data_IF_451499558262
#
_entry.id   IF_451499558262
#
_cell.length_a   1.000
_cell.length_b   1.000
_cell.length_c   1.000
_cell.angle_alpha   90.00
_cell.angle_beta   90.00
_cell.angle_gamma   90.00
#
_symmetry.space_group_name_H-M   'P 1'
#
loop_
_entity.id
_entity.type
_entity.pdbx_description
1 polymer ?
#
# COMPACT_ATOMS: atom_id res chain seq x y z
N UNK A 1 2.82 11.28 -11.68
CA UNK A 1 1.07 10.85 -11.13
C UNK A 1 1.43 10.75 -9.65
N UNK A 2 1.48 11.34 -8.85
CA UNK A 2 1.63 10.91 -7.55
C UNK A 2 0.99 10.61 -6.79
N UNK A 3 -0.01 9.94 -7.04
CA UNK A 3 -1.49 9.24 -6.55
C UNK A 3 -1.15 7.79 -5.76
N UNK A 4 -0.29 7.44 -5.59
CA UNK A 4 0.07 6.12 -4.94
C UNK A 4 -0.92 5.76 -3.71
N UNK A 5 -1.72 6.92 -3.07
CA UNK A 5 -2.45 6.71 -1.87
C UNK A 5 -3.78 6.56 -2.12
N UNK A 6 -4.18 5.56 -1.18
CA UNK A 6 -6.07 5.46 -1.28
C UNK A 6 -6.21 6.27 -0.04
N UNK A 7 -7.49 6.55 -0.08
CA UNK A 7 -8.47 7.35 0.40
C UNK A 7 -9.18 6.41 1.27
N UNK A 8 -9.32 5.74 2.15
CA UNK A 8 -10.54 5.47 2.89
C UNK A 8 -11.50 6.31 4.18
N UNK A 9 -12.54 5.87 3.56
CA UNK A 9 -13.51 6.75 4.25
C UNK A 9 -14.56 6.41 4.90
N UNK A 10 -15.27 6.37 6.34
CA UNK A 10 -16.40 6.31 7.06
C UNK A 10 -17.22 7.27 7.64
N UNK A 11 -18.57 7.42 7.29
CA UNK A 11 -19.82 8.22 7.04
C UNK A 11 -18.73 9.68 7.50
N UNK A 12 -18.29 9.86 5.56
CA UNK A 12 -17.66 11.29 5.46
C UNK A 12 -16.39 11.64 6.30
N UNK A 13 -15.91 10.63 7.38
CA UNK A 13 -14.76 11.31 7.36
C UNK A 13 -13.77 10.49 7.01
N UNK A 14 -12.53 10.71 6.56
CA UNK A 14 -11.46 9.87 6.47
C UNK A 14 -10.64 9.03 7.88
N UNK A 15 -10.59 8.16 7.40
CA UNK A 15 -10.16 7.05 8.62
C UNK A 15 -8.94 6.85 7.88
N UNK A 16 -8.70 5.99 6.81
CA UNK A 16 -7.35 6.07 6.33
C UNK A 16 -6.47 6.50 5.29
N UNK A 17 -5.73 6.85 5.27
CA UNK A 17 -4.97 7.83 3.86
C UNK A 17 -3.47 6.76 3.80
N UNK A 18 -2.87 6.46 3.39
CA UNK A 18 -1.39 6.10 2.88
C UNK A 18 -1.58 5.02 1.51
N UNK A 19 -0.82 4.80 1.14
CA UNK A 19 0.01 3.76 -0.25
C UNK A 19 -0.87 2.65 0.14
N UNK A 20 -1.44 1.82 -0.41
CA UNK A 20 -2.39 0.61 -0.36
C UNK A 20 -1.82 -0.62 0.55
N UNK A 21 -0.41 -0.64 -0.15
CA UNK A 21 0.68 -1.56 0.44
C UNK A 21 1.06 -1.48 1.73
N UNK A 22 0.95 -0.23 2.44
CA UNK A 22 0.66 -0.23 3.78
C UNK A 22 -0.04 -0.10 4.39
N UNK A 23 -1.12 0.35 4.52
CA UNK A 23 -2.43 0.37 4.46
C UNK A 23 -2.96 -1.07 4.58
N UNK A 24 -2.27 -2.24 3.75
CA UNK A 24 -2.71 -3.76 3.72
C UNK A 24 -1.69 -4.39 5.02
N UNK A 25 -0.81 -3.28 5.52
CA UNK A 25 0.02 -3.85 6.81
C UNK A 25 -0.23 -3.96 8.25
N UNK A 26 -1.30 -2.75 7.56
CA UNK A 26 -1.76 -2.24 8.97
C UNK A 26 -2.82 -3.59 9.31
N UNK A 27 -2.53 -4.38 10.63
CA UNK A 27 -3.14 -5.05 11.97
C UNK A 27 -4.94 -4.08 12.06
N UNK A 28 -5.93 -4.89 12.04
CA UNK A 28 -7.22 -4.14 11.91
C UNK A 28 -7.59 -2.63 11.00
N UNK A 29 -6.94 -2.88 10.12
CA UNK A 29 -6.87 -1.78 9.03
C UNK A 29 -8.39 -1.91 8.26
N UNK A 30 -8.60 -0.59 7.75
CA UNK A 30 -9.89 -0.84 6.96
C UNK A 30 -10.42 -1.15 6.16
N UNK A 31 -9.14 -0.95 5.55
CA UNK A 31 -8.47 -1.47 3.74
C UNK A 31 -8.17 -2.71 4.04
N UNK A 32 -7.82 -3.42 5.22
CA UNK A 32 -7.46 -4.47 4.81
C UNK A 32 -8.47 -5.75 5.18
N UNK A 33 -9.55 -5.09 6.13
CA UNK A 33 -10.58 -6.06 6.43
C UNK A 33 -11.60 -5.82 4.48
N UNK A 34 -11.92 -4.90 3.92
CA UNK A 34 -12.40 -4.70 2.94
C UNK A 34 -11.71 -5.54 2.40
N UNK A 35 -10.20 -5.75 1.57
CA UNK A 35 -9.66 -6.49 0.97
C UNK A 35 -9.81 -8.12 1.46
N UNK A 36 -9.91 -8.52 2.60
CA UNK A 36 -10.25 -9.69 3.02
C UNK A 36 -11.24 -10.49 2.80
N UNK A 37 -12.26 -9.27 2.66
CA UNK A 37 -13.99 -10.02 2.40
C UNK A 37 -14.20 -10.02 0.94
N UNK A 38 -12.90 -9.81 0.04
CA UNK A 38 -12.90 -10.54 -1.48
C UNK A 38 -12.87 -11.87 -1.87
N UNK A 39 -12.17 -12.17 -0.77
CA UNK A 39 -12.01 -13.71 -0.48
C UNK A 39 -10.55 -13.61 -0.79
N UNK A 40 -9.98 -15.37 -0.53
CA UNK A 40 -8.58 -15.11 -0.67
C UNK A 40 -7.65 -15.18 -1.64
N UNK A 41 -8.15 -15.55 -3.10
CA UNK A 41 -7.61 -15.22 -4.13
C UNK A 41 -7.32 -13.74 -4.17
N UNK A 42 -8.52 -12.91 -4.32
CA UNK A 42 -8.14 -11.66 -4.54
C UNK A 42 -7.37 -10.95 -3.69
N UNK A 43 -7.80 -11.01 -2.61
CA UNK A 43 -6.92 -10.16 -1.31
C UNK A 43 -5.33 -10.80 -1.89
N UNK A 44 -4.71 -11.81 -1.89
CA UNK A 44 -3.23 -12.19 -2.52
C UNK A 44 -3.30 -11.22 -3.23
N UNK A 45 -3.71 -11.27 -4.77
CA UNK A 45 -3.76 -10.63 -5.77
C UNK A 45 -3.43 -9.14 -5.70
N UNK A 46 -4.76 -8.27 -4.61
CA UNK A 46 -4.26 -7.21 -4.65
C UNK A 46 -3.25 -6.94 -3.73
N UNK A 47 -2.99 -7.79 -2.68
CA UNK A 47 -1.40 -7.18 -2.17
C UNK A 47 -0.63 -7.65 -2.54
N UNK A 48 -0.17 -8.35 -3.73
CA UNK A 48 0.79 -8.33 -4.20
C UNK A 48 1.10 -7.47 -5.19
N UNK A 49 -0.03 -6.60 -6.20
CA UNK A 49 0.15 -5.44 -6.94
C UNK A 49 0.51 -4.73 -6.01
N UNK A 50 -0.29 -4.43 -4.93
CA UNK A 50 -0.05 -3.03 -3.97
C UNK A 50 1.42 -2.98 -3.43
N UNK A 51 2.38 -4.00 -3.29
CA UNK A 51 3.55 -4.48 -2.91
C UNK A 51 4.42 -4.30 -4.18
N UNK A 52 4.02 -4.71 -5.44
CA UNK A 52 4.89 -4.31 -6.70
C UNK A 52 5.17 -2.72 -6.83
N UNK A 53 3.76 -2.21 -6.63
CA UNK A 53 3.69 -0.73 -7.32
C UNK A 53 4.54 0.49 -6.25
N UNK A 54 4.11 -0.01 -4.68
CA UNK A 54 5.35 0.19 -3.95
C UNK A 54 6.93 0.03 -3.48
N UNK A 55 7.12 -0.76 -4.22
CA UNK A 55 8.76 -1.62 -4.18
C UNK A 55 8.94 -0.59 -5.80
N UNK A 56 8.14 -0.43 -7.08
CA UNK A 56 8.68 0.19 -8.09
C UNK A 56 8.75 1.58 -7.38
N UNK A 57 7.95 2.22 -6.83
CA UNK A 57 8.30 3.52 -6.17
C UNK A 57 9.64 3.72 -5.25
N UNK A 58 9.83 3.04 -4.48
CA UNK A 58 10.81 2.80 -3.46
C UNK A 58 12.33 2.36 -3.83
N UNK A 59 12.23 1.32 -5.24
CA UNK A 59 13.20 0.85 -5.45
C UNK A 59 14.38 2.42 -6.65
N UNK A 60 13.72 2.75 -6.56
CA UNK A 60 14.39 4.33 -6.99
C UNK A 60 15.43 4.99 -6.28
N UNK A 61 14.87 4.58 -5.04
CA UNK A 61 15.56 5.12 -3.69
C UNK A 61 16.63 3.69 -3.13
N UNK A 62 17.28 2.91 -3.57
CA UNK A 62 18.08 2.35 -3.55
C UNK A 62 19.27 1.84 -3.82
N UNK A 63 19.58 2.88 -5.09
CA UNK A 63 20.45 3.19 -5.79
C UNK A 63 21.37 4.96 -5.20
N UNK A 64 20.66 5.25 -4.34
CA UNK A 64 21.28 6.74 -4.07
C UNK A 64 22.18 6.02 -2.18
N UNK A 65 21.31 4.93 -1.63
CA UNK A 65 22.14 4.39 -0.58
C UNK A 65 23.68 4.36 -0.63
N UNK A 66 23.61 3.26 -1.92
CA UNK A 66 25.14 2.55 -2.13
C UNK A 66 26.36 4.27 -2.68
N UNK A 67 25.31 4.86 -3.40
CA UNK A 67 26.70 6.23 -3.60
C UNK A 67 26.76 6.84 -2.76
N UNK A 68 26.04 6.80 -1.13
CA UNK A 68 26.62 7.68 -0.26
C UNK A 68 28.11 6.82 0.99
N UNK A 69 28.29 5.84 0.59
CA UNK A 69 28.88 4.90 1.31
C UNK A 69 30.56 4.80 0.55
N UNK A 70 30.63 5.35 -0.78
CA UNK A 70 32.04 5.23 -1.72
C UNK A 70 32.37 6.56 -1.63
#
# INVERSE_FOLDING_TARGET
MDSDKVLVMDAGQMVEFDHPHMLLKKEGGILRGMVDQTGRAMAETLARVAMQAYNKKHSKDAEETEKSVL
#
